data_IF_296865243621
#
_entry.id   IF_296865243621
#
_cell.length_a   1.000
_cell.length_b   1.000
_cell.length_c   1.000
_cell.angle_alpha   90.00
_cell.angle_beta   90.00
_cell.angle_gamma   90.00
#
_symmetry.space_group_name_H-M   'P 1'
#
loop_
_entity.id
_entity.type
_entity.pdbx_description
1 polymer ?
#
# COMPACT_ATOMS: atom_id res chain seq x y z
N UNK A 1 -11.57 4.45 5.12
CA UNK A 1 -10.90 3.90 4.09
C UNK A 1 -9.40 3.90 4.85
N UNK A 2 -8.79 2.70 4.75
CA UNK A 2 -7.78 1.97 5.97
C UNK A 2 -6.21 2.18 4.53
N UNK A 3 -5.28 3.06 5.35
CA UNK A 3 -4.37 2.74 4.45
C UNK A 3 -3.63 2.33 4.94
N UNK A 4 -3.10 0.80 4.58
CA UNK A 4 -1.60 0.09 4.63
C UNK A 4 -0.68 0.68 4.04
N UNK A 5 0.05 0.58 5.31
CA UNK A 5 1.85 0.77 4.76
C UNK A 5 2.82 -0.21 5.23
N UNK A 6 3.85 -0.71 3.81
CA UNK A 6 4.52 -1.70 4.10
C UNK A 6 5.98 -0.76 3.71
N UNK A 7 6.93 -1.55 5.44
CA UNK A 7 8.01 -1.28 5.26
C UNK A 7 9.08 -2.49 5.10
N UNK A 8 9.96 -2.61 4.13
CA UNK A 8 10.84 -3.40 4.18
C UNK A 8 11.97 -3.39 5.27
N UNK A 9 12.68 -4.47 5.88
CA UNK A 9 13.69 -4.29 7.04
C UNK A 9 13.27 -4.40 8.57
N UNK A 10 14.05 -3.98 9.17
CA UNK A 10 13.70 -4.39 10.94
C UNK A 10 12.42 -3.34 11.51
N UNK A 11 11.88 -4.23 12.28
CA UNK A 11 10.73 -2.98 12.76
C UNK A 11 11.22 -1.74 13.60
N UNK A 12 10.79 -0.66 13.29
CA UNK A 12 10.88 0.91 14.33
C UNK A 12 9.64 1.10 15.08
N UNK A 13 9.94 1.54 16.17
CA UNK A 13 9.19 2.40 16.97
C UNK A 13 8.48 3.21 15.88
N UNK A 14 7.04 3.44 16.20
CA UNK A 14 6.56 4.32 15.51
C UNK A 14 6.29 5.25 16.57
N UNK A 15 5.85 6.58 16.16
CA UNK A 15 5.52 7.33 16.75
C UNK A 15 4.08 7.26 17.60
N UNK A 16 3.98 7.76 18.86
CA UNK A 16 2.79 7.83 19.30
C UNK A 16 1.53 8.23 18.72
N UNK A 17 2.00 9.15 18.11
CA UNK A 17 0.79 10.08 17.42
C UNK A 17 0.62 9.33 16.30
N UNK A 18 0.87 7.78 15.67
CA UNK A 18 0.42 7.23 14.40
C UNK A 18 -0.86 6.98 14.24
N UNK A 19 -2.06 7.58 14.42
CA UNK A 19 -3.20 7.02 14.63
C UNK A 19 -3.70 6.30 13.45
N UNK A 20 -4.86 5.38 13.85
CA UNK A 20 -6.16 5.16 12.37
C UNK A 20 -6.15 6.24 11.87
N UNK A 21 -6.78 6.42 9.85
CA UNK A 21 -7.19 4.53 9.85
C UNK A 21 -5.15 4.52 9.09
N UNK A 22 -3.87 4.75 9.45
CA UNK A 22 -3.19 4.48 9.00
C UNK A 22 -2.90 2.77 9.85
N UNK A 23 -2.68 1.76 8.68
CA UNK A 23 -1.62 0.61 9.58
C UNK A 23 -0.23 0.54 8.57
N UNK A 24 0.73 0.10 9.88
CA UNK A 24 2.20 -0.05 9.10
C UNK A 24 2.15 -1.38 9.27
N UNK A 25 2.66 -1.56 8.26
CA UNK A 25 3.09 -3.67 8.33
C UNK A 25 4.67 -3.50 8.46
N UNK A 26 5.32 -4.41 8.28
CA UNK A 26 6.73 -4.46 8.13
C UNK A 26 7.19 -6.17 7.67
N UNK A 27 7.78 -5.89 6.86
CA UNK A 27 8.17 -6.91 5.98
C UNK A 27 9.82 -7.79 6.77
N UNK A 28 9.64 -8.53 7.37
CA UNK A 28 11.02 -9.14 8.37
C UNK A 28 11.34 -9.82 7.79
N UNK A 29 10.76 -10.77 6.76
CA UNK A 29 11.92 -12.15 6.31
C UNK A 29 11.03 -12.19 5.37
N UNK A 30 10.41 -11.05 4.19
CA UNK A 30 9.53 -11.40 3.07
C UNK A 30 9.68 -10.57 2.06
N UNK A 31 9.08 -10.61 0.66
CA UNK A 31 9.21 -9.43 -0.49
C UNK A 31 8.19 -8.57 0.02
N UNK A 32 8.60 -7.05 0.21
CA UNK A 32 7.15 -6.37 0.15
C UNK A 32 6.32 -6.56 -0.64
N UNK A 33 6.76 -6.80 -1.72
CA UNK A 33 6.20 -7.52 -3.13
C UNK A 33 4.59 -8.23 -2.88
N UNK A 34 5.38 -9.35 -2.24
CA UNK A 34 4.44 -10.57 -1.85
C UNK A 34 3.21 -9.98 -0.79
N UNK A 35 3.86 -9.52 0.11
CA UNK A 35 3.40 -8.89 1.27
C UNK A 35 1.75 -7.65 0.74
N UNK A 36 2.04 -6.78 -0.07
CA UNK A 36 1.10 -6.10 -1.04
C UNK A 36 0.21 -6.93 -1.62
N UNK A 37 0.93 -7.64 -2.21
CA UNK A 37 -0.09 -8.07 -3.26
C UNK A 37 -1.06 -9.38 -2.01
N UNK A 38 -0.63 -9.72 -1.39
CA UNK A 38 -0.96 -10.89 -0.77
C UNK A 38 -2.17 -9.65 0.29
N UNK A 39 -2.42 -8.57 0.47
CA UNK A 39 -3.34 -7.73 1.53
C UNK A 39 -4.13 -7.30 0.00
N UNK A 40 -3.61 -6.69 -1.09
CA UNK A 40 -4.67 -6.36 -1.91
C UNK A 40 -5.80 -7.47 -2.60
N UNK A 41 -5.25 -9.04 -2.97
CA UNK A 41 -5.68 -9.50 -3.68
C UNK A 41 -6.69 -10.32 -2.26
N UNK A 42 -6.40 -9.92 -1.14
CA UNK A 42 -7.87 -9.92 0.21
C UNK A 42 -8.26 -8.87 0.06
N UNK A 43 -8.39 -7.53 -0.16
CA UNK A 43 -9.57 -6.70 -0.82
C UNK A 43 -10.49 -6.85 -2.13
N UNK A 44 -9.07 -7.64 -2.71
CA UNK A 44 -10.16 -7.94 -4.40
C UNK A 44 -11.30 -9.29 -3.99
N UNK A 45 -10.43 -10.19 -3.31
CA UNK A 45 -11.55 -11.03 -2.56
C UNK A 45 -12.75 -10.99 -1.41
N UNK A 46 -13.06 -9.48 -1.34
CA UNK A 46 -13.86 -9.43 -0.53
C UNK A 46 -14.45 -8.62 -1.13
N UNK A 47 -14.21 -8.30 -2.39
CA UNK A 47 -15.12 -7.31 -3.71
C UNK A 47 -14.88 -6.04 -3.03
N UNK A 48 -13.76 -5.50 -2.24
CA UNK A 48 -13.51 -4.05 -2.47
C UNK A 48 -12.38 -3.84 -3.49
N UNK A 49 -12.14 -2.51 -3.73
CA UNK A 49 -11.22 -2.11 -4.52
C UNK A 49 -9.73 -2.06 -3.61
N UNK A 50 -8.86 -2.56 -4.33
CA UNK A 50 -7.75 -2.45 -4.26
C UNK A 50 -6.64 -1.30 -5.20
N UNK A 51 -5.76 -0.51 -4.66
CA UNK A 51 -4.48 0.67 -5.10
C UNK A 51 -3.20 0.47 -4.19
N UNK A 52 -2.81 0.03 -4.86
CA UNK A 52 -1.14 -0.08 -4.59
C UNK A 52 -0.22 1.11 -5.38
N UNK A 53 0.03 2.04 -4.42
CA UNK A 53 1.28 2.71 -4.68
C UNK A 53 2.15 2.32 -4.72
N UNK A 54 3.25 2.64 -5.70
CA UNK A 54 4.45 1.95 -6.00
C UNK A 54 5.37 2.62 -7.35
N UNK A 55 6.58 2.72 -7.42
CA UNK A 55 7.15 2.93 -8.29
C UNK A 55 7.70 1.77 -9.02
N UNK A 56 8.07 0.46 -8.87
CA UNK A 56 7.87 -0.63 -8.88
C UNK A 56 7.06 -1.13 -9.93
N UNK A 57 7.80 -0.98 -11.53
CA UNK A 57 7.23 -1.50 -12.55
C UNK A 57 6.53 -3.25 -12.59
N UNK A 58 7.10 -4.08 -12.06
CA UNK A 58 6.90 -5.51 -11.68
C UNK A 58 5.38 -5.50 -11.06
N UNK A 59 6.06 -4.69 -10.01
CA UNK A 59 4.36 -4.27 -8.92
C UNK A 59 3.35 -3.89 -9.34
N UNK A 60 3.69 -3.14 -10.07
CA UNK A 60 2.30 -1.99 -10.87
C UNK A 60 1.34 -3.05 -11.97
N UNK A 61 2.36 -4.27 -12.23
CA UNK A 61 2.12 -4.93 -13.54
C UNK A 61 0.70 -6.09 -12.96
N UNK A 62 1.69 -6.39 -11.36
CA UNK A 62 0.60 -7.78 -10.72
C UNK A 62 -0.29 -7.24 -10.27
N UNK A 63 -0.20 -6.15 -9.68
CA UNK A 63 -1.50 -5.64 -9.16
C UNK A 63 -2.80 -5.63 -10.32
N UNK A 64 -2.47 -5.03 -11.45
CA UNK A 64 -3.21 -4.49 -12.67
C UNK A 64 -3.97 -5.83 -12.98
N UNK A 65 -3.16 -6.95 -13.11
CA UNK A 65 -3.26 -8.61 -13.63
C UNK A 65 -3.90 -9.05 -12.52
N UNK A 66 -4.02 -8.21 -11.71
CA UNK A 66 -5.14 -9.21 -10.23
C UNK A 66 -6.19 -8.54 -10.13
N UNK A 67 -6.77 -7.00 -11.11
CA UNK A 67 -7.86 -6.58 -10.95
C UNK A 67 -7.89 -5.54 -10.54
N UNK A 68 -6.67 -5.18 -9.19
CA UNK A 68 -6.62 -3.96 -8.70
C UNK A 68 -6.05 -2.69 -9.31
N UNK A 69 -5.79 -1.64 -8.61
CA UNK A 69 -5.17 -0.37 -9.65
C UNK A 69 -3.54 -0.12 -8.89
N UNK A 70 -2.57 0.53 -9.73
CA UNK A 70 -1.90 0.67 -9.75
C UNK A 70 -1.46 2.74 -10.01
N UNK A 71 -0.19 3.38 -9.03
CA UNK A 71 -0.40 4.59 -8.65
C UNK A 71 0.53 4.95 -7.97
N UNK A 72 1.49 6.03 -9.12
CA UNK A 72 2.74 6.59 -8.43
C UNK A 72 2.75 7.80 -7.51
N UNK A 73 4.21 7.49 -6.99
CA UNK A 73 3.94 8.75 -6.12
C UNK A 73 3.83 9.88 -6.31
N UNK A 74 4.39 10.43 -7.08
CA UNK A 74 3.83 12.05 -7.64
C UNK A 74 2.31 11.89 -7.44
N UNK A 75 1.70 10.89 -8.34
CA UNK A 75 0.39 11.10 -8.54
C UNK A 75 -0.52 11.02 -6.89
N UNK A 76 -0.14 9.99 -6.35
CA UNK A 76 -0.24 9.91 -4.97
C UNK A 76 -0.40 10.92 -4.01
N UNK A 77 1.04 11.78 -4.03
CA UNK A 77 0.97 13.08 -3.57
C UNK A 77 0.62 14.23 -3.46
N UNK A 78 0.05 14.09 -5.47
CA UNK A 78 -0.90 15.76 -5.65
C UNK A 78 -2.30 15.56 -5.23
N UNK A 79 -2.67 14.13 -5.53
CA UNK A 79 -3.90 14.02 -4.50
C UNK A 79 -4.36 13.68 -3.03
N UNK A 80 -3.05 13.57 -2.53
CA UNK A 80 -3.02 13.83 -0.91
C UNK A 80 -3.10 15.60 -1.05
N UNK A 81 -2.43 16.42 -0.91
CA UNK A 81 -2.74 17.73 -1.36
C UNK A 81 -3.76 18.52 -1.80
N UNK A 82 -4.44 17.65 -3.09
CA UNK A 82 -5.32 18.29 -3.09
C UNK A 82 -6.84 17.94 -2.40
N UNK A 83 -6.92 17.28 -2.02
CA UNK A 83 -7.77 16.32 -0.98
C UNK A 83 -7.34 17.10 0.60
N UNK A 84 -6.45 17.61 0.91
CA UNK A 84 -6.72 18.76 2.17
C UNK A 84 -7.41 20.43 2.14
N UNK A 85 -8.11 20.91 0.88
CA UNK A 85 -9.08 21.91 0.71
C UNK A 85 -10.19 21.57 1.14
#
# INVERSE_FOLDING_TARGET
MAVELFFDGPRRALPASTHSPVRVRWTLDGDADAAILGSARSLLNAGRGAVVVTEDGGLASDIKAEGGRAMRFAEFFERLRGGMA
#
